data_IF_524800946465
#
_entry.id   IF_524800946465
#
_cell.length_a   1.000
_cell.length_b   1.000
_cell.length_c   1.000
_cell.angle_alpha   90.00
_cell.angle_beta   90.00
_cell.angle_gamma   90.00
#
_symmetry.space_group_name_H-M   'P 1'
#
loop_
_entity.id
_entity.type
_entity.pdbx_description
1 polymer ?
#
# COMPACT_ATOMS: atom_id res chain seq x y z
N UNK A 1 -56.10 46.75 15.03
CA UNK A 1 -54.59 46.35 15.27
C UNK A 1 -54.31 45.17 14.56
N UNK A 2 -54.03 45.15 13.22
CA UNK A 2 -53.29 44.05 12.84
C UNK A 2 -51.80 43.63 12.62
N UNK A 3 -51.29 42.37 12.63
CA UNK A 3 -51.08 41.41 12.12
C UNK A 3 -50.16 40.29 12.86
N UNK A 4 -50.68 39.38 12.95
CA UNK A 4 -49.39 38.00 12.49
C UNK A 4 -48.82 37.84 10.84
N UNK A 5 -48.08 37.12 10.91
CA UNK A 5 -46.67 36.54 11.55
C UNK A 5 -45.67 36.70 10.80
N UNK A 6 -44.50 36.56 11.29
CA UNK A 6 -42.97 36.79 10.69
C UNK A 6 -42.70 35.71 10.27
N UNK A 7 -42.79 35.29 8.49
CA UNK A 7 -41.90 34.19 7.74
C UNK A 7 -40.41 35.18 7.08
N UNK A 8 -39.65 34.45 6.83
CA UNK A 8 -38.74 34.71 5.77
C UNK A 8 -37.33 35.25 6.48
N UNK A 9 -36.21 35.08 6.44
CA UNK A 9 -35.51 34.71 5.17
C UNK A 9 -34.13 33.70 5.29
N UNK A 10 -34.31 32.59 4.82
CA UNK A 10 -32.69 31.97 4.42
C UNK A 10 -31.26 32.38 4.42
N UNK A 11 -30.74 32.26 5.06
CA UNK A 11 -28.88 32.20 4.74
C UNK A 11 -28.76 30.67 4.64
N UNK A 12 -28.61 30.83 3.27
CA UNK A 12 -27.34 29.63 2.60
C UNK A 12 -25.90 29.74 2.96
N UNK A 13 -25.40 29.58 3.36
CA UNK A 13 -23.92 29.76 4.58
C UNK A 13 -23.27 28.71 3.93
N UNK A 14 -22.69 28.30 2.74
CA UNK A 14 -21.94 27.47 2.42
C UNK A 14 -20.80 27.13 2.95
N UNK A 15 -21.00 26.31 3.44
CA UNK A 15 -18.97 25.78 4.09
C UNK A 15 -18.01 25.62 3.07
N UNK A 16 -17.22 26.68 2.95
CA UNK A 16 -16.36 26.44 2.01
C UNK A 16 -15.02 25.41 2.60
N UNK A 17 -15.18 24.19 2.15
CA UNK A 17 -14.00 23.17 2.81
C UNK A 17 -12.59 24.58 2.23
N UNK A 18 -12.05 25.09 2.73
CA UNK A 18 -10.60 25.78 2.50
C UNK A 18 -9.97 25.28 3.62
N UNK A 19 -9.91 23.78 3.35
CA UNK A 19 -8.56 22.77 3.42
C UNK A 19 -7.35 23.47 3.07
N UNK A 20 -7.22 24.59 3.67
CA UNK A 20 -5.62 25.37 3.29
C UNK A 20 -4.18 24.30 3.58
N UNK A 21 -3.53 23.87 3.24
CA UNK A 21 -2.68 23.67 3.34
C UNK A 21 -1.58 24.01 4.55
N UNK A 22 -0.77 23.46 5.77
CA UNK A 22 -0.15 23.86 6.27
C UNK A 22 0.33 22.51 7.22
N UNK A 23 1.47 21.98 6.02
CA UNK A 23 2.30 21.17 7.26
C UNK A 23 3.69 21.44 6.82
N UNK A 24 4.23 22.64 6.84
CA UNK A 24 5.54 22.34 7.11
C UNK A 24 6.23 22.65 8.37
N UNK A 25 6.42 21.62 9.09
CA UNK A 25 7.15 21.69 10.50
C UNK A 25 6.76 20.57 11.27
N UNK A 26 8.07 19.43 11.28
CA UNK A 26 8.16 18.36 12.20
C UNK A 26 8.80 17.06 11.95
N UNK A 27 9.26 16.99 10.38
CA UNK A 27 9.59 15.97 10.00
C UNK A 27 10.94 14.75 11.07
N UNK A 28 11.86 16.32 11.33
CA UNK A 28 12.86 15.59 12.23
C UNK A 28 13.13 14.71 13.56
N UNK A 29 11.96 15.24 14.35
CA UNK A 29 12.24 14.50 15.79
C UNK A 29 11.11 13.46 16.21
N UNK A 30 10.26 12.86 15.29
CA UNK A 30 9.78 11.72 15.46
C UNK A 30 10.13 10.82 15.01
N UNK A 31 10.90 10.38 13.90
CA UNK A 31 11.55 9.04 13.98
C UNK A 31 12.04 8.33 14.48
N UNK A 32 12.69 9.31 15.63
CA UNK A 32 13.71 8.15 16.68
C UNK A 32 12.62 7.74 18.20
N UNK A 33 11.05 7.44 17.86
CA UNK A 33 10.57 6.82 18.49
C UNK A 33 9.24 6.00 17.70
N UNK A 34 9.00 6.10 16.91
CA UNK A 34 8.03 5.35 16.31
C UNK A 34 8.21 4.00 16.10
N UNK A 35 8.20 2.70 17.47
CA UNK A 35 8.17 1.63 17.30
C UNK A 35 7.19 0.92 17.08
N UNK A 36 6.46 0.45 15.63
CA UNK A 36 5.34 0.20 15.49
C UNK A 36 4.49 -0.93 16.21
N UNK A 37 5.63 -1.35 17.21
CA UNK A 37 5.79 -2.71 17.93
C UNK A 37 5.01 -2.40 19.56
N UNK A 38 5.14 -0.99 19.47
CA UNK A 38 4.82 -0.50 21.20
C UNK A 38 3.80 0.36 20.70
N UNK A 39 2.72 -0.07 20.92
CA UNK A 39 1.29 0.99 20.49
C UNK A 39 1.47 1.93 21.85
N UNK A 40 1.66 3.52 21.67
CA UNK A 40 1.61 4.48 22.22
C UNK A 40 0.33 4.58 23.09
N UNK A 41 -0.13 4.16 24.02
CA UNK A 41 -1.34 4.46 24.80
C UNK A 41 -2.08 5.77 25.29
N UNK A 42 -1.82 6.71 24.59
CA UNK A 42 -1.26 8.65 24.80
C UNK A 42 -2.70 8.97 24.82
N UNK A 43 -3.31 9.51 25.59
CA UNK A 43 -4.71 10.22 25.01
C UNK A 43 -4.82 10.89 23.34
N UNK A 44 -5.77 10.37 23.00
CA UNK A 44 -6.04 10.51 22.07
C UNK A 44 -6.38 12.53 21.13
N UNK A 45 -6.54 13.59 21.76
CA UNK A 45 -6.93 14.69 21.80
C UNK A 45 -6.04 15.52 20.66
N UNK A 46 -4.91 15.48 20.86
CA UNK A 46 -3.39 16.08 20.01
C UNK A 46 -2.26 15.89 19.03
N UNK A 47 -2.60 14.19 18.65
CA UNK A 47 -1.62 13.61 17.86
C UNK A 47 -2.53 13.59 16.29
N UNK A 48 -1.44 14.39 15.75
CA UNK A 48 -1.36 14.68 14.05
C UNK A 48 -1.60 13.53 13.55
N UNK A 49 -2.40 13.12 12.86
CA UNK A 49 -2.44 12.03 12.07
C UNK A 49 -2.21 11.84 10.76
N UNK A 50 -0.93 10.56 10.80
CA UNK A 50 0.12 10.41 9.99
C UNK A 50 -0.40 9.30 9.35
N UNK A 51 -0.56 9.37 7.53
CA UNK A 51 -1.25 8.67 6.64
C UNK A 51 0.65 7.92 6.13
N UNK A 52 0.50 6.63 5.94
CA UNK A 52 1.88 6.09 5.28
C UNK A 52 2.30 6.86 3.98
N UNK A 53 1.59 7.46 3.16
CA UNK A 53 2.18 8.41 2.04
C UNK A 53 2.54 9.49 2.60
N UNK A 54 2.41 10.12 3.62
CA UNK A 54 3.13 11.07 4.33
C UNK A 54 4.24 10.89 4.60
N UNK A 55 4.29 9.89 5.70
CA UNK A 55 5.47 9.42 6.47
C UNK A 55 6.43 8.72 5.17
N UNK A 56 6.14 7.92 4.54
CA UNK A 56 7.25 6.91 3.66
C UNK A 56 7.39 7.93 2.56
N UNK A 57 7.07 8.77 2.05
CA UNK A 57 6.41 9.82 1.03
C UNK A 57 7.87 9.77 -0.09
N UNK A 58 9.31 9.65 0.68
CA UNK A 58 10.18 9.33 -0.46
C UNK A 58 10.33 8.00 -0.84
N UNK A 59 10.04 6.94 -0.32
CA UNK A 59 9.77 5.24 -0.65
C UNK A 59 8.99 4.79 -1.38
N UNK A 60 7.43 5.63 -1.10
CA UNK A 60 6.21 4.97 -1.61
C UNK A 60 5.94 5.30 -2.89
N UNK A 61 5.34 4.33 -3.79
CA UNK A 61 5.13 5.41 -5.01
C UNK A 61 3.88 6.00 -5.22
N UNK A 62 3.80 7.37 -5.50
CA UNK A 62 2.41 7.97 -5.54
C UNK A 62 0.78 7.48 -5.60
N UNK A 63 0.06 7.17 -5.04
CA UNK A 63 -1.09 6.25 -5.44
C UNK A 63 -2.19 7.83 -4.35
N UNK A 64 -2.30 9.15 -5.38
CA UNK A 64 -3.14 9.68 -4.68
C UNK A 64 -4.58 9.74 -5.25
N UNK A 65 -4.75 8.97 -6.27
CA UNK A 65 -5.71 8.61 -7.03
C UNK A 65 -6.32 7.41 -6.35
N UNK A 66 -7.62 6.93 -5.68
CA UNK A 66 -8.02 5.49 -5.74
C UNK A 66 -8.19 4.39 -6.86
N UNK A 67 -8.61 5.33 -7.99
CA UNK A 67 -9.06 4.75 -9.50
C UNK A 67 -7.86 4.88 -9.75
N UNK A 68 -7.11 3.96 -10.65
CA UNK A 68 -6.23 4.04 -11.76
C UNK A 68 -6.63 4.57 -13.04
N UNK A 69 -7.41 4.65 -13.23
CA UNK A 69 -8.22 5.10 -14.27
C UNK A 69 -8.19 6.68 -14.70
N UNK A 70 -8.42 7.36 -13.01
CA UNK A 70 -8.31 8.94 -13.00
C UNK A 70 -6.76 9.04 -13.00
N UNK A 71 -5.65 8.42 -13.42
CA UNK A 71 -4.62 8.97 -13.53
C UNK A 71 -3.79 9.37 -14.55
N UNK A 72 -3.33 10.12 -14.35
CA UNK A 72 -2.25 10.92 -15.47
C UNK A 72 -1.20 9.53 -15.85
N UNK A 73 -1.09 9.70 -17.58
CA UNK A 73 0.09 9.11 -18.29
C UNK A 73 1.04 8.47 -17.48
N UNK A 74 1.92 8.97 -16.99
CA UNK A 74 2.99 9.16 -16.38
C UNK A 74 2.83 8.26 -14.68
N UNK A 75 1.56 8.63 -13.94
CA UNK A 75 1.64 7.72 -13.16
C UNK A 75 0.95 5.90 -13.29
N UNK A 76 0.36 6.19 -14.39
CA UNK A 76 -0.13 5.18 -14.86
C UNK A 76 0.90 3.79 -15.48
N UNK A 77 1.74 4.83 -16.35
CA UNK A 77 2.80 4.29 -16.57
C UNK A 77 4.43 3.65 -15.59
N UNK A 78 3.90 4.27 -14.61
CA UNK A 78 4.64 3.62 -13.10
C UNK A 78 4.08 3.01 -12.30
N UNK A 79 3.06 2.92 -12.50
CA UNK A 79 2.48 1.61 -11.57
C UNK A 79 2.51 0.62 -13.09
N UNK A 80 2.46 0.48 -14.09
CA UNK A 80 2.42 -0.31 -15.23
C UNK A 80 3.94 -1.19 -14.88
N UNK A 81 4.73 -0.61 -14.79
CA UNK A 81 6.03 -0.44 -14.54
C UNK A 81 6.50 -1.22 -12.76
N UNK A 82 5.57 -0.47 -11.65
CA UNK A 82 5.64 -1.42 -10.76
C UNK A 82 4.98 -2.69 -10.51
N UNK A 83 3.95 -2.69 -11.39
CA UNK A 83 3.01 -4.25 -11.60
C UNK A 83 4.10 -5.82 -11.97
N UNK A 84 4.85 -4.95 -13.17
CA UNK A 84 5.86 -5.85 -14.12
C UNK A 84 7.17 -6.30 -12.90
N UNK A 85 7.78 -5.24 -12.30
CA UNK A 85 8.46 -5.58 -11.66
C UNK A 85 8.09 -6.66 -10.35
N UNK A 86 7.00 -6.11 -9.65
CA UNK A 86 6.34 -7.53 -8.49
C UNK A 86 6.15 -8.92 -9.02
N UNK A 87 4.74 -8.88 -10.53
CA UNK A 87 5.03 -9.79 -11.56
C UNK A 87 6.26 -10.81 -11.26
N UNK A 88 7.52 -9.90 -12.06
CA UNK A 88 8.74 -10.87 -12.84
C UNK A 88 9.10 -11.40 -10.88
N UNK A 89 8.69 -10.88 -9.98
CA UNK A 89 9.34 -11.44 -8.94
C UNK A 89 8.27 -12.23 -8.04
N UNK A 90 7.07 -12.69 -8.99
CA UNK A 90 5.96 -13.70 -8.28
C UNK A 90 5.95 -14.80 -7.27
N UNK A 91 7.26 -15.19 -7.75
CA UNK A 91 7.52 -16.67 -7.11
C UNK A 91 8.35 -16.59 -5.61
N UNK A 92 8.75 -14.93 -5.22
CA UNK A 92 8.64 -14.67 -3.75
C UNK A 92 7.91 -13.75 -3.18
N UNK A 93 6.49 -14.03 -3.95
CA UNK A 93 5.67 -13.43 -3.53
C UNK A 93 5.06 -14.16 -1.98
N UNK A 94 4.76 -13.43 -1.06
CA UNK A 94 4.65 -14.39 0.53
C UNK A 94 3.32 -13.84 0.78
N UNK A 95 2.53 -13.18 0.43
CA UNK A 95 0.88 -12.75 1.20
C UNK A 95 0.33 -13.33 0.05
N UNK A 96 -0.61 -14.04 0.56
CA UNK A 96 -2.09 -14.42 -0.57
C UNK A 96 -2.39 -12.89 -1.40
N UNK A 97 -2.64 -12.26 -0.21
CA UNK A 97 -3.17 -10.59 -0.99
C UNK A 97 -2.72 -10.28 -1.89
N UNK A 98 -1.05 -10.11 -2.04
CA UNK A 98 -0.49 -9.65 -3.01
C UNK A 98 -0.26 -10.36 -4.20
N UNK A 99 -0.09 -11.93 -4.05
CA UNK A 99 -0.19 -13.08 -4.49
C UNK A 99 -1.37 -13.14 -5.71
N UNK A 100 -2.60 -12.68 -5.18
CA UNK A 100 -3.86 -12.43 -6.30
C UNK A 100 -3.92 -11.81 -7.37
N UNK A 101 -3.34 -10.77 -7.22
CA UNK A 101 -2.86 -9.76 -8.14
C UNK A 101 -1.76 -10.54 -9.61
N UNK A 102 -0.97 -11.84 -9.60
CA UNK A 102 -0.89 -12.28 -10.61
C UNK A 102 -1.49 -12.73 -11.48
N UNK A 103 -1.59 -12.05 -12.42
CA UNK A 103 -2.04 -12.91 -13.95
C UNK A 103 -1.76 -13.75 -14.70
N UNK A 104 -2.54 -15.13 -13.98
CA UNK A 104 -2.06 -16.07 -14.05
C UNK A 104 -2.33 -16.48 -15.72
N UNK A 105 -1.36 -17.24 -16.65
CA UNK A 105 -1.57 -18.04 -17.61
C UNK A 105 -1.81 -16.40 -18.79
N UNK A 106 -1.39 -15.30 -18.28
CA UNK A 106 -1.01 -13.99 -19.47
C UNK A 106 0.26 -13.82 -19.99
N UNK A 107 1.36 -13.98 -18.95
CA UNK A 107 2.61 -13.81 -19.44
C UNK A 107 2.69 -15.27 -19.78
N UNK A 108 2.82 -15.68 -21.04
CA UNK A 108 3.07 -17.14 -20.93
C UNK A 108 4.27 -17.19 -21.37
N UNK A 109 5.01 -16.17 -21.94
CA UNK A 109 6.33 -16.47 -22.28
C UNK A 109 7.22 -15.80 -21.32
N UNK A 110 7.49 -14.94 -20.18
CA UNK A 110 7.59 -14.84 -19.22
C UNK A 110 7.70 -16.02 -18.19
N UNK A 111 6.47 -16.61 -18.26
CA UNK A 111 6.36 -17.99 -17.38
C UNK A 111 7.02 -19.01 -17.70
N UNK A 112 7.31 -19.48 -19.19
CA UNK A 112 8.76 -20.55 -19.68
C UNK A 112 9.88 -20.07 -19.11
N UNK A 113 10.39 -18.77 -18.32
CA UNK A 113 11.39 -18.41 -17.81
C UNK A 113 11.44 -18.86 -16.51
N UNK A 114 11.88 -20.37 -16.20
CA UNK A 114 12.26 -20.74 -15.22
C UNK A 114 13.20 -21.22 -15.26
N UNK A 115 13.90 -20.96 -13.82
CA UNK A 115 15.27 -21.71 -13.57
C UNK A 115 16.24 -20.13 -13.08
N UNK A 116 17.59 -20.55 -13.50
CA UNK A 116 18.85 -19.70 -13.58
C UNK A 116 18.71 -18.60 -14.38
N UNK A 117 17.38 -18.42 -15.05
CA UNK A 117 17.26 -16.74 -15.45
C UNK A 117 17.08 -15.92 -14.51
N UNK A 118 18.06 -14.54 -15.33
CA UNK A 118 18.02 -13.67 -13.75
C UNK A 118 16.56 -12.74 -14.27
N UNK A 119 16.30 -12.34 -13.33
CA UNK A 119 15.09 -10.83 -12.43
C UNK A 119 14.44 -10.22 -13.96
N UNK A 120 16.07 -9.83 -14.29
CA UNK A 120 15.84 -8.74 -15.39
C UNK A 120 15.08 -9.23 -16.89
N UNK A 121 15.61 -10.25 -17.31
CA UNK A 121 14.95 -11.26 -18.44
C UNK A 121 13.20 -11.17 -18.21
N UNK A 122 12.82 -11.80 -17.12
CA UNK A 122 11.57 -11.81 -16.42
C UNK A 122 10.34 -10.22 -17.01
N UNK A 123 11.49 -9.47 -16.44
CA UNK A 123 11.12 -8.01 -16.63
C UNK A 123 10.28 -7.73 -17.91
N UNK A 124 11.98 -7.41 -18.71
CA UNK A 124 12.04 -7.46 -20.02
C UNK A 124 10.22 -8.00 -20.98
N UNK A 125 10.46 -9.31 -20.53
CA UNK A 125 9.78 -10.11 -20.96
C UNK A 125 8.72 -9.80 -21.23
N UNK A 126 8.01 -9.43 -19.59
CA UNK A 126 6.57 -9.23 -19.02
C UNK A 126 6.37 -7.78 -20.07
N UNK A 127 7.36 -6.75 -19.87
CA UNK A 127 7.19 -5.79 -20.19
C UNK A 127 6.46 -5.86 -21.92
N UNK A 128 7.71 -6.70 -22.94
CA UNK A 128 7.08 -6.68 -23.97
C UNK A 128 5.71 -7.18 -23.95
N UNK A 129 5.25 -8.16 -23.31
CA UNK A 129 4.03 -9.00 -23.55
C UNK A 129 2.84 -7.95 -22.84
N UNK A 130 3.13 -7.06 -22.12
CA UNK A 130 2.32 -6.44 -20.97
C UNK A 130 1.69 -5.59 -22.48
N UNK A 131 2.50 -5.28 -23.82
CA UNK A 131 2.25 -3.79 -24.77
C UNK A 131 1.42 -4.54 -25.55
N UNK A 132 1.10 -5.94 -25.29
CA UNK A 132 -0.04 -6.81 -26.35
C UNK A 132 -0.69 -7.10 -26.19
N UNK A 133 -0.86 -7.25 -24.79
CA UNK A 133 -2.19 -8.18 -23.38
C UNK A 133 -2.54 -6.94 -22.90
N UNK A 134 -1.99 -5.80 -22.80
CA UNK A 134 -2.54 -4.69 -21.77
C UNK A 134 -4.13 -4.64 -21.45
N UNK A 135 -5.28 -4.60 -22.68
CA UNK A 135 -6.77 -4.53 -22.18
C UNK A 135 -6.71 -6.06 -20.85
N UNK A 136 -6.21 -6.98 -21.11
CA UNK A 136 -6.35 -8.28 -20.59
C UNK A 136 -6.11 -8.22 -19.01
N UNK A 137 -4.90 -7.40 -18.77
CA UNK A 137 -4.04 -7.46 -18.02
C UNK A 137 -4.06 -5.71 -16.75
N UNK A 138 -5.23 -5.10 -17.85
CA UNK A 138 -5.27 -3.98 -17.36
C UNK A 138 -6.57 -4.11 -15.40
N UNK A 139 -6.97 -5.22 -15.86
CA UNK A 139 -7.65 -5.55 -14.33
C UNK A 139 -7.01 -6.00 -13.12
N UNK A 140 -6.21 -6.40 -13.50
CA UNK A 140 -4.72 -7.17 -12.00
C UNK A 140 -4.05 -5.55 -11.90
N UNK A 141 -3.53 -5.10 -12.86
CA UNK A 141 -2.93 -3.26 -12.57
C UNK A 141 -3.93 -2.62 -11.66
N UNK A 142 -5.27 -2.77 -11.89
CA UNK A 142 -5.85 -1.48 -11.21
C UNK A 142 -5.98 -2.08 -10.32
N UNK A 143 -6.45 -3.32 -9.85
CA UNK A 143 -6.76 -3.70 -8.01
C UNK A 143 -4.72 -3.99 -7.63
N UNK A 144 -3.81 -3.95 -7.97
CA UNK A 144 -3.01 -3.99 -7.58
C UNK A 144 -2.54 -2.77 -6.85
N UNK A 145 -2.80 -1.23 -8.21
CA UNK A 145 -3.03 0.00 -7.74
C UNK A 145 -4.11 0.24 -6.71
N UNK A 146 -4.81 -0.36 -6.27
CA UNK A 146 -6.22 -0.28 -5.30
C UNK A 146 -5.26 -0.80 -4.12
N UNK A 147 -4.34 -1.57 -3.79
CA UNK A 147 -3.93 -2.31 -3.02
C UNK A 147 -2.92 -0.94 -2.33
N UNK A 148 -1.94 -0.68 -3.22
CA UNK A 148 -1.59 0.13 -2.74
C UNK A 148 -2.00 1.31 -2.51
N UNK A 149 -2.63 1.90 -3.08
CA UNK A 149 -3.56 3.30 -2.83
C UNK A 149 -3.95 2.78 -1.11
N UNK A 150 -4.73 1.83 -0.69
CA UNK A 150 -5.19 1.36 0.31
C UNK A 150 -3.98 1.48 2.03
N UNK A 151 -2.72 1.01 1.57
CA UNK A 151 -1.91 1.08 2.11
C UNK A 151 -1.00 2.50 2.41
N UNK A 152 -1.33 3.24 1.23
CA UNK A 152 -1.00 4.53 1.48
C UNK A 152 -1.84 5.91 2.35
N UNK A 153 -2.85 5.28 2.48
CA UNK A 153 -3.82 5.74 3.57
C UNK A 153 -3.92 5.14 5.27
N UNK A 154 -2.99 4.23 5.36
CA UNK A 154 -2.44 3.48 6.72
C UNK A 154 -2.72 4.75 7.16
N UNK A 155 -2.90 4.73 8.80
CA UNK A 155 -2.49 5.90 10.25
C UNK A 155 -1.57 5.09 11.37
N UNK A 156 -0.99 5.85 11.90
CA UNK A 156 0.43 5.40 12.17
C UNK A 156 -0.20 5.61 13.74
N UNK A 157 -0.54 6.68 14.02
CA UNK A 157 -0.43 7.25 15.61
C UNK A 157 -1.73 7.05 16.45
N UNK A 158 -3.14 6.13 15.75
CA UNK A 158 -4.21 6.67 16.25
C UNK A 158 -5.33 4.98 16.29
N UNK A 159 -4.90 4.05 17.03
CA UNK A 159 -5.27 2.89 16.84
C UNK A 159 -6.89 2.89 16.97
N UNK A 160 -7.84 3.93 17.40
CA UNK A 160 -9.48 4.06 17.04
C UNK A 160 -9.40 4.27 15.95
N UNK A 161 -8.28 5.49 15.28
CA UNK A 161 -8.85 5.62 13.80
C UNK A 161 -9.09 4.65 12.77
N UNK A 162 -10.56 4.66 11.86
CA UNK A 162 -10.48 3.20 10.85
C UNK A 162 -9.74 3.03 9.74
N UNK A 163 -8.63 3.76 9.90
CA UNK A 163 -7.36 3.58 8.95
C UNK A 163 -6.02 3.12 9.71
N UNK A 164 -6.10 2.87 11.20
CA UNK A 164 -4.90 2.72 11.67
C UNK A 164 -4.58 0.99 11.06
N UNK A 165 -3.30 1.43 10.81
CA UNK A 165 -2.86 0.32 9.47
C UNK A 165 -2.81 -1.30 10.85
N UNK A 166 -2.79 -1.48 11.39
CA UNK A 166 -3.11 -2.76 11.83
C UNK A 166 -4.17 -3.56 11.96
N UNK A 167 -5.43 -2.57 12.29
CA UNK A 167 -6.57 -3.23 12.31
C UNK A 167 -6.96 -3.60 10.70
N UNK A 168 -6.93 -2.36 9.37
CA UNK A 168 -7.31 -2.03 8.21
C UNK A 168 -6.47 -3.52 7.42
N UNK A 169 -4.90 -3.37 7.87
CA UNK A 169 -4.86 -4.59 7.70
C UNK A 169 -5.11 -6.03 7.81
N UNK A 170 -5.58 -6.15 8.92
CA UNK A 170 -5.72 -7.58 9.81
C UNK A 170 -7.10 -6.94 8.87
N UNK A 171 -8.27 -6.72 8.76
CA UNK A 171 -9.51 -6.57 7.92
C UNK A 171 -9.19 -7.32 6.75
N UNK A 172 -8.54 -6.44 6.13
CA UNK A 172 -8.10 -6.65 4.65
C UNK A 172 -7.59 -7.68 4.27
N UNK A 173 -7.18 -8.79 4.98
CA UNK A 173 -6.39 -10.05 4.70
C UNK A 173 -6.92 -11.17 5.88
N UNK A 174 -8.08 -10.58 6.56
CA UNK A 174 -8.94 -11.69 6.88
C UNK A 174 -7.87 -12.44 8.41
N UNK A 175 -7.24 -11.90 9.04
CA UNK A 175 -5.48 -12.54 9.92
C UNK A 175 -6.51 -12.09 11.29
N UNK A 176 -6.80 -13.04 12.24
CA UNK A 176 -7.01 -12.99 13.85
C UNK A 176 -5.68 -12.14 14.33
N UNK A 177 -6.27 -11.82 15.71
CA UNK A 177 -5.62 -10.87 16.28
C UNK A 177 -4.13 -11.17 16.15
N UNK A 178 -3.64 -12.83 16.34
CA UNK A 178 -2.43 -13.63 16.82
C UNK A 178 -1.71 -13.96 15.08
N UNK A 179 -2.18 -13.17 14.44
CA UNK A 179 -1.66 -13.63 13.39
C UNK A 179 -0.17 -12.89 12.39
N UNK A 180 0.47 -12.61 13.20
CA UNK A 180 1.86 -12.16 13.37
C UNK A 180 2.50 -12.34 11.99
N UNK A 181 2.69 -13.83 11.41
CA UNK A 181 2.93 -14.34 9.99
C UNK A 181 2.27 -13.80 8.79
N UNK A 182 0.78 -13.76 9.06
CA UNK A 182 -0.04 -13.19 8.18
C UNK A 182 0.67 -11.97 8.12
N UNK A 183 0.34 -11.34 8.59
CA UNK A 183 0.26 -9.69 8.54
C UNK A 183 1.82 -9.29 8.72
N UNK A 184 3.17 -10.00 8.93
CA UNK A 184 4.38 -9.47 7.97
C UNK A 184 4.84 -9.98 7.00
N UNK A 185 3.84 -10.83 6.37
CA UNK A 185 4.06 -11.55 4.84
C UNK A 185 3.26 -10.34 4.14
N UNK A 186 2.06 -10.19 4.83
CA UNK A 186 1.33 -9.22 3.72
C UNK A 186 2.15 -7.75 3.65
N UNK A 187 2.79 -7.25 5.16
CA UNK A 187 3.62 -5.95 5.13
C UNK A 187 4.70 -5.86 4.11
N UNK A 188 5.91 -6.90 4.36
CA UNK A 188 6.49 -7.31 2.84
C UNK A 188 6.34 -6.95 1.58
N UNK A 189 5.58 -7.87 1.54
CA UNK A 189 4.71 -7.68 0.34
C UNK A 189 4.28 -6.44 -0.35
N UNK A 190 3.52 -5.43 0.31
CA UNK A 190 3.05 -3.88 0.44
C UNK A 190 4.52 -3.54 0.21
N UNK A 191 5.47 -3.61 0.83
CA UNK A 191 6.65 -2.76 0.43
C UNK A 191 7.38 -2.94 -0.71
N UNK A 192 7.09 -3.97 -1.22
CA UNK A 192 7.74 -4.63 -2.64
C UNK A 192 6.76 -3.98 -3.47
N UNK A 193 5.67 -4.31 -3.53
CA UNK A 193 4.49 -3.59 -4.56
C UNK A 193 4.77 -2.11 -4.65
N UNK A 194 4.58 -1.58 -3.53
CA UNK A 194 4.14 -0.13 -2.84
C UNK A 194 5.43 0.80 -3.34
N UNK A 195 6.79 0.62 -2.66
CA UNK A 195 7.73 1.17 -2.85
C UNK A 195 8.47 1.05 -4.24
N UNK A 196 8.98 2.05 -4.20
CA UNK A 196 10.16 2.33 -5.33
C UNK A 196 11.05 1.75 -5.58
N UNK A 197 11.36 1.15 -4.49
CA UNK A 197 12.62 0.17 -4.41
C UNK A 197 12.33 -1.33 -4.95
N UNK A 198 11.18 -1.47 -4.36
CA UNK A 198 11.00 -3.33 -4.76
C UNK A 198 11.13 -4.18 -4.09
N UNK A 199 12.00 -3.81 -3.03
CA UNK A 199 13.37 -4.63 -2.27
C UNK A 199 12.81 -4.91 -0.93
N UNK A 200 12.67 -6.07 -0.29
CA UNK A 200 12.31 -6.04 0.80
C UNK A 200 13.90 -6.28 1.52
N UNK A 201 15.44 -5.83 0.72
CA UNK A 201 16.47 -5.95 1.54
C UNK A 201 16.67 -4.04 1.90
N UNK A 202 15.77 -3.42 1.59
CA UNK A 202 15.51 -1.72 1.67
C UNK A 202 14.73 -1.37 1.97
N UNK A 203 13.88 -1.97 3.33
CA UNK A 203 12.43 -2.00 4.17
C UNK A 203 13.71 -0.81 5.28
N UNK A 204 12.42 0.59 5.39
CA UNK A 204 12.93 1.72 5.70
C UNK A 204 12.24 1.18 7.29
N UNK A 205 13.09 1.91 8.61
CA UNK A 205 13.50 1.16 10.04
C UNK A 205 11.91 1.31 10.48
N UNK A 206 10.89 2.33 10.23
CA UNK A 206 9.61 2.18 10.91
C UNK A 206 8.58 2.06 9.98
N UNK A 207 9.03 0.87 8.83
CA UNK A 207 7.86 0.20 8.59
C UNK A 207 7.68 -1.53 9.20
N UNK A 208 5.99 -1.47 9.49
CA UNK A 208 5.81 -2.18 10.12
C UNK A 208 6.06 -3.84 9.96
N UNK A 209 7.03 -4.25 11.14
CA UNK A 209 7.45 -6.13 10.86
C UNK A 209 8.82 -6.00 10.21
N UNK A 210 9.72 -4.88 10.41
CA UNK A 210 10.63 -4.76 9.70
C UNK A 210 11.86 -6.05 9.91
N UNK A 211 11.84 -5.99 11.01
CA UNK A 211 12.91 -6.79 11.59
C UNK A 211 12.36 -8.29 11.89
N UNK A 212 11.04 -8.71 11.84
CA UNK A 212 10.59 -9.74 11.35
C UNK A 212 10.41 -10.55 10.26
N UNK A 213 10.48 -9.33 8.88
CA UNK A 213 10.41 -9.61 7.45
C UNK A 213 12.07 -9.95 7.36
N UNK A 214 12.78 -9.00 8.01
CA UNK A 214 14.96 -9.28 7.76
C UNK A 214 14.81 -10.97 8.22
N UNK A 215 14.67 -10.99 9.44
CA UNK A 215 15.38 -12.40 9.81
C UNK A 215 14.53 -13.11 9.08
N UNK A 216 13.39 -13.07 8.79
CA UNK A 216 12.97 -14.78 7.81
C UNK A 216 13.45 -14.61 6.45
N UNK A 217 13.75 -13.38 5.54
CA UNK A 217 14.19 -12.84 4.61
C UNK A 217 15.53 -13.81 4.27
N UNK A 218 16.48 -13.57 5.44
CA UNK A 218 17.62 -13.72 5.16
C UNK A 218 18.01 -15.03 6.16
N UNK A 219 17.04 -15.71 7.18
CA UNK A 219 17.48 -16.95 7.93
C UNK A 219 16.53 -17.70 7.52
N UNK A 220 16.13 -17.72 6.13
CA UNK A 220 15.52 -18.84 5.35
C UNK A 220 14.07 -19.11 6.29
N UNK A 221 13.35 -17.92 7.11
CA UNK A 221 12.36 -19.05 8.00
C UNK A 221 10.77 -18.93 7.22
N UNK A 222 11.27 -18.13 5.96
CA UNK A 222 9.51 -18.37 5.48
C UNK A 222 9.77 -19.61 4.00
N UNK A 223 9.52 -20.93 4.57
CA UNK A 223 9.76 -22.35 3.76
C UNK A 223 8.65 -22.41 2.61
N UNK A 224 7.78 -21.89 3.14
CA UNK A 224 6.46 -21.90 1.86
C UNK A 224 6.14 -20.85 1.40
N UNK A 225 6.05 -20.95 0.57
CA UNK A 225 5.80 -19.84 -1.05
C UNK A 225 4.99 -18.99 -0.26
N UNK A 226 3.71 -18.67 -0.26
CA UNK A 226 2.79 -18.13 0.40
C UNK A 226 1.69 -18.32 1.13
N UNK A 227 1.14 -17.69 2.04
CA UNK A 227 0.43 -18.31 3.23
C UNK A 227 -1.06 -18.93 2.45
N UNK A 228 -1.34 -19.92 2.43
CA UNK A 228 -2.61 -20.45 1.79
C UNK A 228 -3.47 -20.66 2.94
N UNK A 229 -3.87 -19.62 3.83
CA UNK A 229 -4.61 -19.54 5.23
C UNK A 229 -5.61 -19.16 4.18
N UNK A 230 -6.51 -20.06 4.42
CA UNK A 230 -8.22 -18.87 4.07
C UNK A 230 -8.28 -17.76 5.64
#
# INVERSE_FOLDING_TARGET
MSVSPLVVKSVVGGAVITSGAAATGGFKNYSNSVDFSKSNKGTEQNKVLWEFKDFFSKSLINADEADYDLLNSDSKEKWKTAYIDFYANKNKARSNYFYSFVSHNLFTETDKLTGHYNVQSRKDKAKEELKNKEDQVKGYIKDFHKACWIVSKYTINSPSHKTFWETKAKELINASEKDNDRLSRYFRDAWIGCSKTGSSLSIEEEWPFKSTIYDNENKSGWKDKYDNRA
#
